data_IF_702926821023
#
_entry.id   IF_702926821023
#
_cell.length_a   1.000
_cell.length_b   1.000
_cell.length_c   1.000
_cell.angle_alpha   90.00
_cell.angle_beta   90.00
_cell.angle_gamma   90.00
#
_symmetry.space_group_name_H-M   'P 1'
#
loop_
_entity.id
_entity.type
_entity.pdbx_description
1 polymer ?
#
# COMPACT_ATOMS: atom_id res chain seq x y z
N UNK A 1 -6.83 -28.10 22.51
CA UNK A 1 -7.75 -26.75 22.04
C UNK A 1 -8.64 -27.77 23.74
N UNK A 2 -8.13 -26.61 24.45
CA UNK A 2 -8.72 -26.35 26.14
C UNK A 2 -9.91 -25.10 25.53
N UNK A 3 -11.46 -25.37 26.17
CA UNK A 3 -12.43 -24.43 25.75
C UNK A 3 -12.96 -24.80 27.16
N UNK A 4 -13.45 -23.05 27.49
CA UNK A 4 -13.54 -23.02 29.34
C UNK A 4 -15.39 -22.58 28.71
N UNK A 5 -16.57 -23.26 29.51
CA UNK A 5 -17.69 -22.57 29.82
C UNK A 5 -18.21 -21.96 31.03
N UNK A 6 -17.87 -20.37 31.32
CA UNK A 6 -18.10 -19.83 32.15
C UNK A 6 -18.92 -19.10 32.15
N UNK A 7 -20.15 -18.86 32.87
CA UNK A 7 -21.29 -18.03 33.06
C UNK A 7 -22.01 -17.55 31.71
N UNK A 8 -21.91 -18.84 30.96
CA UNK A 8 -22.76 -18.64 29.62
C UNK A 8 -21.73 -18.10 28.63
N UNK A 9 -20.70 -17.78 28.76
CA UNK A 9 -19.78 -17.46 27.82
C UNK A 9 -18.87 -19.40 27.10
N UNK A 10 -18.08 -19.00 26.49
CA UNK A 10 -17.23 -19.93 25.40
C UNK A 10 -16.31 -18.67 25.73
N UNK A 11 -15.24 -19.38 26.55
CA UNK A 11 -13.43 -19.00 26.54
C UNK A 11 -12.79 -19.79 25.57
N UNK A 12 -12.13 -19.16 24.43
CA UNK A 12 -11.04 -19.70 23.90
C UNK A 12 -9.94 -19.60 23.77
N UNK A 13 -8.52 -20.01 23.86
CA UNK A 13 -7.45 -20.32 23.76
C UNK A 13 -6.86 -19.71 22.66
N UNK A 14 -6.94 -18.41 21.41
CA UNK A 14 -6.86 -18.49 20.48
C UNK A 14 -5.32 -18.60 19.81
N UNK A 15 -4.42 -18.78 20.99
CA UNK A 15 -2.91 -19.41 20.37
C UNK A 15 -3.16 -21.18 19.82
N UNK A 16 -3.60 -21.97 21.01
CA UNK A 16 -4.22 -23.21 21.18
C UNK A 16 -5.19 -23.52 19.84
N UNK A 17 -6.26 -22.46 19.71
CA UNK A 17 -6.81 -22.89 18.59
C UNK A 17 -6.64 -22.51 17.04
N UNK A 18 -5.69 -21.72 16.99
CA UNK A 18 -4.51 -21.82 16.01
C UNK A 18 -3.44 -22.54 15.89
N UNK A 19 -2.81 -23.37 16.79
CA UNK A 19 -1.96 -24.35 16.58
C UNK A 19 -3.12 -25.50 16.44
N UNK A 20 -4.06 -26.20 16.67
CA UNK A 20 -4.86 -27.02 17.04
C UNK A 20 -5.35 -27.09 15.05
N UNK A 21 -5.46 -26.15 14.10
CA UNK A 21 -6.22 -25.82 13.00
C UNK A 21 -5.36 -26.77 12.10
N UNK A 22 -5.86 -27.11 10.83
CA UNK A 22 -5.25 -27.75 9.74
C UNK A 22 -4.67 -26.85 9.04
N UNK A 23 -3.52 -26.82 8.62
CA UNK A 23 -2.76 -26.33 7.83
C UNK A 23 -3.61 -25.71 6.60
N UNK A 24 -4.94 -26.26 6.22
CA UNK A 24 -5.89 -25.27 4.92
C UNK A 24 -6.82 -24.21 5.27
N UNK A 25 -7.35 -24.58 6.97
CA UNK A 25 -7.89 -23.54 7.76
C UNK A 25 -7.18 -22.37 8.19
N UNK A 26 -6.01 -22.95 8.66
CA UNK A 26 -5.05 -21.74 8.64
C UNK A 26 -4.99 -20.92 7.57
N UNK A 27 -4.30 -21.34 6.25
CA UNK A 27 -4.50 -20.39 5.15
C UNK A 27 -5.94 -19.72 4.91
N UNK A 28 -7.05 -20.32 5.03
CA UNK A 28 -7.86 -19.23 4.62
C UNK A 28 -8.10 -18.13 5.68
N UNK A 29 -8.00 -18.40 7.15
CA UNK A 29 -8.30 -17.19 7.96
C UNK A 29 -6.72 -15.86 7.68
N UNK A 30 -5.72 -17.01 7.16
CA UNK A 30 -4.36 -15.83 7.20
C UNK A 30 -4.71 -14.70 5.66
N UNK A 31 -5.53 -15.49 4.85
CA UNK A 31 -5.91 -14.99 3.50
C UNK A 31 -7.20 -13.76 4.08
N UNK A 32 -7.75 -14.15 4.84
CA UNK A 32 -8.97 -13.34 5.60
C UNK A 32 -8.32 -11.79 5.86
N UNK A 33 -7.47 -12.40 7.14
CA UNK A 33 -6.81 -11.70 7.58
C UNK A 33 -5.52 -11.05 6.81
N UNK A 34 -5.02 -10.86 5.86
CA UNK A 34 -4.31 -10.34 5.11
C UNK A 34 -4.56 -9.35 4.60
N UNK A 35 -5.93 -8.78 4.40
CA UNK A 35 -6.58 -7.88 3.89
C UNK A 35 -6.91 -6.29 4.68
N UNK A 36 -6.80 -7.04 6.28
CA UNK A 36 -7.40 -5.96 7.56
C UNK A 36 -6.53 -5.06 7.42
N UNK A 37 -6.82 -3.99 7.56
CA UNK A 37 -6.17 -2.71 7.51
C UNK A 37 -5.23 -2.26 8.80
N UNK A 38 -5.56 -2.81 10.17
CA UNK A 38 -5.07 -2.86 10.83
C UNK A 38 -3.81 -3.92 11.09
N UNK A 39 -3.90 -5.58 10.68
CA UNK A 39 -3.03 -5.87 10.31
C UNK A 39 -1.87 -5.27 9.64
N UNK A 40 -2.21 -4.76 8.03
CA UNK A 40 -1.47 -4.32 6.90
C UNK A 40 -0.58 -3.51 7.71
N UNK A 41 -1.35 -2.45 8.78
CA UNK A 41 -0.61 -1.04 9.54
C UNK A 41 0.74 -2.24 10.07
N UNK A 42 0.61 -2.92 10.85
CA UNK A 42 1.48 -3.58 12.14
C UNK A 42 2.60 -4.48 11.48
N UNK A 43 2.10 -4.75 10.02
CA UNK A 43 3.09 -5.99 9.05
C UNK A 43 3.77 -4.50 8.77
N UNK A 44 3.38 -3.58 8.07
CA UNK A 44 4.30 -2.54 7.90
C UNK A 44 5.00 -2.16 8.48
N UNK A 45 4.87 -1.34 9.71
CA UNK A 45 5.54 -1.02 11.21
C UNK A 45 6.48 -2.14 10.90
N UNK A 46 6.21 -3.24 11.22
CA UNK A 46 7.15 -4.37 11.29
C UNK A 46 8.53 -4.18 10.30
N UNK A 47 8.41 -3.97 9.08
CA UNK A 47 9.21 -3.96 7.72
C UNK A 47 9.69 -2.70 7.70
N UNK A 48 9.10 -1.69 8.41
CA UNK A 48 9.97 -0.70 8.16
C UNK A 48 10.90 0.29 9.63
N UNK A 49 9.88 -0.16 10.73
CA UNK A 49 10.97 0.33 11.78
C UNK A 49 11.09 -0.81 12.38
N UNK A 50 10.25 -2.04 12.69
CA UNK A 50 11.11 -3.34 13.06
C UNK A 50 9.89 -3.66 14.31
N UNK A 51 9.10 -2.67 14.75
CA UNK A 51 8.61 -3.13 15.65
C UNK A 51 6.74 -2.50 15.25
N UNK A 52 5.86 -3.07 15.93
CA UNK A 52 4.38 -2.39 15.98
C UNK A 52 4.74 -1.22 17.32
N UNK A 53 3.11 -0.49 16.66
CA UNK A 53 3.37 0.41 18.14
C UNK A 53 3.33 -0.05 19.25
N UNK A 54 2.51 -1.41 19.74
CA UNK A 54 1.82 -2.21 20.73
C UNK A 54 3.66 -2.66 21.03
N UNK A 55 4.37 -2.76 20.58
CA UNK A 55 6.16 -3.06 20.75
C UNK A 55 5.89 -4.60 20.40
N UNK A 56 5.16 -5.33 19.35
CA UNK A 56 5.46 -6.36 18.86
C UNK A 56 6.19 -6.81 17.66
N UNK A 57 6.70 -7.67 17.34
CA UNK A 57 7.37 -7.85 16.13
C UNK A 57 7.51 -9.63 15.49
N UNK A 58 7.78 -9.59 14.74
CA UNK A 58 7.72 -11.23 13.74
C UNK A 58 9.10 -11.88 14.52
N UNK A 59 9.60 -13.04 13.80
CA UNK A 59 11.01 -13.08 14.73
C UNK A 59 12.11 -12.47 13.73
N UNK A 60 13.19 -12.53 14.56
CA UNK A 60 14.11 -11.53 13.93
C UNK A 60 15.35 -12.21 14.39
N UNK A 61 16.49 -12.47 13.27
CA UNK A 61 18.12 -13.23 13.90
C UNK A 61 18.86 -12.13 14.49
N UNK A 62 19.12 -11.61 14.86
CA UNK A 62 20.09 -10.58 14.85
C UNK A 62 21.65 -11.15 14.45
N UNK A 63 22.50 -10.11 13.65
CA UNK A 63 23.86 -10.76 12.86
C UNK A 63 23.57 -11.78 12.10
N UNK A 64 22.85 -11.91 12.03
CA UNK A 64 22.87 -13.06 10.25
C UNK A 64 22.96 -12.30 9.24
N UNK A 65 24.28 -13.07 8.56
CA UNK A 65 24.71 -12.52 7.15
C UNK A 65 23.66 -12.81 6.25
N UNK A 66 22.61 -14.12 6.13
CA UNK A 66 22.15 -14.24 5.24
C UNK A 66 20.21 -13.90 5.85
N UNK A 67 19.58 -13.52 5.18
CA UNK A 67 18.04 -13.18 5.66
C UNK A 67 17.83 -14.92 6.07
N UNK A 68 17.01 -14.97 7.45
CA UNK A 68 17.16 -16.14 7.98
C UNK A 68 15.65 -15.94 8.62
N UNK A 69 14.73 -15.20 8.72
CA UNK A 69 12.86 -15.21 8.73
C UNK A 69 12.68 -14.49 7.70
N UNK A 70 11.00 -15.09 7.54
CA UNK A 70 10.33 -14.39 6.86
C UNK A 70 10.48 -13.13 6.82
N UNK A 71 10.31 -12.31 8.26
CA UNK A 71 10.97 -10.71 7.97
C UNK A 71 11.98 -9.80 7.33
N UNK A 72 12.62 -11.26 7.71
CA UNK A 72 14.69 -10.57 7.17
C UNK A 72 14.70 -10.47 5.61
N UNK A 73 14.02 -11.70 5.35
CA UNK A 73 13.76 -12.00 3.50
C UNK A 73 12.93 -10.87 3.05
N UNK A 74 11.99 -10.27 3.46
CA UNK A 74 10.66 -9.77 3.12
C UNK A 74 11.60 -7.92 3.51
N UNK A 75 12.34 -7.64 3.90
CA UNK A 75 13.04 -6.47 4.24
C UNK A 75 14.31 -6.31 3.38
N UNK A 76 15.34 -7.69 2.94
CA UNK A 76 16.02 -8.18 1.91
C UNK A 76 15.23 -7.21 0.68
N UNK A 77 14.45 -8.06 0.81
CA UNK A 77 13.20 -7.65 -0.79
C UNK A 77 13.03 -6.43 -0.96
N UNK A 78 12.43 -6.12 0.13
CA UNK A 78 12.18 -4.57 -0.10
C UNK A 78 13.33 -3.87 -0.55
N UNK A 79 14.60 -3.54 0.04
CA UNK A 79 16.02 -2.96 0.21
C UNK A 79 16.41 -3.23 -1.63
N UNK A 80 16.26 -4.96 -2.01
CA UNK A 80 16.71 -4.89 -3.47
C UNK A 80 15.70 -4.33 -4.33
N UNK A 81 14.82 -4.46 -4.09
CA UNK A 81 13.84 -3.62 -5.24
C UNK A 81 12.99 -1.94 -4.93
N UNK A 82 13.70 -1.37 -3.87
CA UNK A 82 13.20 -0.24 -3.13
C UNK A 82 13.61 0.80 -5.06
N UNK A 83 14.16 0.96 -5.51
CA UNK A 83 14.62 1.54 -6.55
C UNK A 83 13.53 1.81 -7.75
N UNK A 84 12.91 0.36 -7.95
CA UNK A 84 11.88 -0.15 -9.24
C UNK A 84 10.39 0.36 -8.12
N UNK A 85 10.14 -0.02 -6.82
CA UNK A 85 8.95 -0.07 -6.16
C UNK A 85 8.55 1.47 -6.00
N UNK A 86 9.66 2.45 -5.83
CA UNK A 86 9.71 4.23 -5.66
C UNK A 86 9.51 4.25 -7.21
N UNK A 87 10.02 3.93 -8.32
CA UNK A 87 10.01 4.24 -9.77
C UNK A 87 8.39 4.20 -9.97
N UNK A 88 8.24 3.14 -10.16
CA UNK A 88 6.34 2.49 -10.27
C UNK A 88 5.12 3.78 -9.28
N UNK A 89 5.69 3.54 -7.77
CA UNK A 89 4.70 4.88 -6.83
C UNK A 89 5.03 5.96 -7.82
N UNK A 90 6.04 6.81 -8.30
CA UNK A 90 6.56 8.04 -8.70
C UNK A 90 5.48 7.84 -10.29
N UNK A 91 5.64 6.56 -11.19
CA UNK A 91 4.92 7.15 -11.92
C UNK A 91 3.53 7.28 -12.03
N UNK A 92 2.93 6.34 -11.01
CA UNK A 92 1.36 6.09 -10.93
C UNK A 92 0.89 7.77 -10.28
N UNK A 93 1.70 8.43 -9.40
CA UNK A 93 1.75 9.55 -8.53
C UNK A 93 1.63 10.80 -9.93
N UNK A 94 2.46 10.55 -10.89
CA UNK A 94 3.06 11.52 -12.13
C UNK A 94 1.33 11.45 -13.06
N UNK A 95 1.24 9.84 -13.08
CA UNK A 95 -0.24 9.79 -13.70
C UNK A 95 -1.35 10.19 -13.34
N UNK A 96 -1.56 10.43 -11.98
CA UNK A 96 -2.75 10.72 -11.65
C UNK A 96 -2.83 12.25 -11.42
N UNK A 97 -1.73 13.07 -11.19
CA UNK A 97 -1.29 14.37 -11.28
C UNK A 97 -1.59 14.78 -12.48
N UNK A 98 -1.64 14.04 -13.86
CA UNK A 98 -1.27 14.88 -15.43
C UNK A 98 -3.10 14.73 -15.28
N UNK A 99 -3.63 13.31 -15.10
CA UNK A 99 -5.29 13.75 -15.11
C UNK A 99 -6.22 14.56 -13.86
N UNK A 100 -5.65 14.73 -13.15
CA UNK A 100 -5.88 16.01 -12.16
C UNK A 100 -6.06 17.42 -13.16
N UNK A 101 -4.56 17.70 -13.40
CA UNK A 101 -4.37 18.59 -14.68
C UNK A 101 -4.95 18.96 -15.81
N UNK A 102 -5.50 17.50 -16.80
CA UNK A 102 -6.13 17.76 -18.00
C UNK A 102 -7.59 18.07 -17.25
N UNK A 103 -8.23 17.47 -16.53
CA UNK A 103 -9.02 17.32 -15.85
C UNK A 103 -9.42 19.15 -15.20
N UNK A 104 -8.54 19.91 -15.04
CA UNK A 104 -9.14 21.41 -14.25
C UNK A 104 -9.00 21.70 -15.94
N UNK A 105 -8.02 22.31 -16.38
CA UNK A 105 -8.00 22.81 -17.57
C UNK A 105 -9.41 22.71 -18.50
N UNK A 106 -9.77 21.37 -18.40
CA UNK A 106 -11.10 21.22 -19.21
C UNK A 106 -11.92 21.66 -18.69
N UNK A 107 -12.20 21.36 -17.53
CA UNK A 107 -13.41 22.48 -16.19
C UNK A 107 -13.29 23.98 -16.76
N UNK A 108 -11.88 24.32 -16.61
CA UNK A 108 -11.87 25.65 -16.72
C UNK A 108 -11.89 26.49 -17.85
N UNK A 109 -11.74 25.82 -19.54
CA UNK A 109 -12.20 25.84 -20.65
C UNK A 109 -13.78 25.91 -20.63
N UNK A 110 -14.16 24.69 -20.23
CA UNK A 110 -15.74 24.78 -20.88
C UNK A 110 -16.60 25.81 -19.68
N UNK A 111 -16.16 25.68 -18.30
CA UNK A 111 -16.65 27.38 -17.27
C UNK A 111 -16.62 28.28 -18.26
N UNK A 112 -15.43 29.02 -18.77
CA UNK A 112 -15.21 30.36 -19.60
C UNK A 112 -16.50 30.05 -20.93
N UNK A 113 -16.03 28.78 -21.90
CA UNK A 113 -17.35 28.81 -22.94
C UNK A 113 -18.73 29.40 -22.30
N UNK A 114 -19.08 28.33 -21.31
CA UNK A 114 -20.48 28.65 -20.40
C UNK A 114 -20.59 30.21 -20.09
N UNK A 115 -19.34 30.84 -19.18
CA UNK A 115 -19.34 32.22 -19.14
C UNK A 115 -19.94 33.35 -20.05
N UNK A 116 -19.39 32.98 -21.86
CA UNK A 116 -19.40 33.66 -22.39
C UNK A 116 -20.71 33.40 -23.32
N UNK A 117 -21.95 32.49 -23.30
CA UNK A 117 -22.46 32.32 -24.16
C UNK A 117 -22.29 31.53 -25.15
N UNK A 118 -21.15 30.63 -25.04
CA UNK A 118 -20.78 29.88 -25.98
C UNK A 118 -21.48 28.47 -26.22
N UNK A 119 -22.01 27.90 -27.11
CA UNK A 119 -22.24 26.41 -27.39
C UNK A 119 -21.65 25.96 -26.50
N UNK A 120 -21.71 25.25 -25.83
CA UNK A 120 -21.44 24.05 -24.55
C UNK A 120 -21.69 22.77 -24.96
N UNK A 121 -20.95 21.56 -25.49
CA UNK A 121 -21.27 20.32 -25.63
C UNK A 121 -20.76 19.89 -24.24
N UNK A 122 -21.90 18.35 -23.35
CA UNK A 122 -21.60 17.53 -22.50
C UNK A 122 -20.13 17.31 -22.38
N UNK A 123 -19.21 17.43 -21.89
CA UNK A 123 -17.88 16.87 -21.52
C UNK A 123 -17.42 15.73 -22.05
N UNK A 124 -17.05 15.17 -23.07
CA UNK A 124 -16.45 14.04 -23.51
C UNK A 124 -15.52 13.07 -21.91
N UNK A 125 -15.60 11.83 -22.32
CA UNK A 125 -14.78 11.04 -21.12
C UNK A 125 -13.15 11.80 -21.99
N UNK A 126 -12.31 12.20 -20.49
CA UNK A 126 -10.94 12.46 -20.80
C UNK A 126 -9.76 11.08 -21.38
N UNK A 127 -9.34 10.83 -22.29
CA UNK A 127 -8.68 9.92 -22.95
C UNK A 127 -6.96 10.27 -22.07
N UNK A 128 -6.09 9.19 -21.99
CA UNK A 128 -4.73 9.23 -21.70
C UNK A 128 -4.30 9.81 -22.47
N UNK A 129 -4.41 10.46 -23.39
CA UNK A 129 -3.00 11.41 -24.97
C UNK A 129 -3.78 12.14 -24.35
N UNK A 130 -5.16 13.01 -24.03
CA UNK A 130 -4.78 14.29 -23.50
C UNK A 130 -3.96 14.80 -22.19
N UNK A 131 -3.52 13.47 -21.57
CA UNK A 131 -2.72 13.84 -20.18
C UNK A 131 -1.73 13.99 -20.60
N UNK A 132 -0.73 13.60 -21.94
CA UNK A 132 0.40 13.51 -22.34
C UNK A 132 1.02 15.02 -22.24
N UNK A 133 0.04 16.03 -22.65
CA UNK A 133 0.68 17.73 -22.86
C UNK A 133 1.00 18.17 -21.28
N UNK A 134 0.64 17.39 -20.19
CA UNK A 134 1.13 18.13 -19.25
C UNK A 134 2.29 17.01 -18.37
N UNK A 135 3.75 17.88 -19.02
CA UNK A 135 5.14 17.43 -18.32
C UNK A 135 5.14 17.47 -17.13
N UNK A 136 5.53 16.23 -16.46
CA UNK A 136 5.40 16.37 -14.77
C UNK A 136 6.90 16.41 -14.30
N UNK A 137 7.00 17.54 -14.52
CA UNK A 137 8.50 18.22 -13.62
C UNK A 137 9.44 17.16 -13.60
N UNK A 138 10.27 16.31 -14.02
CA UNK A 138 11.28 15.51 -13.14
C UNK A 138 12.76 16.62 -12.48
N UNK A 139 12.16 16.56 -11.30
CA UNK A 139 13.50 17.50 -10.68
C UNK A 139 14.84 16.58 -10.47
N UNK A 140 15.70 16.54 -11.72
CA UNK A 140 16.93 16.26 -11.26
C UNK A 140 17.35 17.20 -10.19
N UNK A 141 17.07 15.78 -8.68
CA UNK A 141 18.04 16.67 -8.18
C UNK A 141 19.49 15.90 -8.43
N UNK A 142 20.42 16.43 -8.31
CA UNK A 142 21.87 15.62 -8.70
C UNK A 142 22.18 15.47 -7.04
N UNK A 143 21.82 14.24 -6.66
CA UNK A 143 22.91 13.55 -5.63
C UNK A 143 24.09 14.20 -5.43
N UNK A 144 24.47 15.30 -3.78
CA UNK A 144 25.76 15.54 -3.59
C UNK A 144 26.39 13.79 -3.11
N UNK A 145 27.15 14.02 -4.35
CA UNK A 145 28.54 12.80 -3.49
C UNK A 145 29.48 13.13 -2.37
N UNK A 146 28.74 11.99 -1.55
CA UNK A 146 29.80 11.84 -0.32
C UNK A 146 30.81 11.38 -0.57
#
# INVERSE_FOLDING_TARGET
MEARIEGGRISVNIVDMLCSLSLEDKRSIIDTLSCDDEILADVTAQLLDGWTEAGSHGGRIGGAIEPFTPLDKARREIALRSGEVAKKEIEDLCNSLRWAKASEERLSDWGFKMYHGEPVTMLPPLTYEDTLKYEVVKREKSCPTI
#
